data_IF_456996273406
#
_entry.id   IF_456996273406
#
_cell.length_a   1.000
_cell.length_b   1.000
_cell.length_c   1.000
_cell.angle_alpha   90.00
_cell.angle_beta   90.00
_cell.angle_gamma   90.00
#
_symmetry.space_group_name_H-M   'P 1'
#
loop_
_entity.id
_entity.type
_entity.pdbx_description
1 polymer ?
#
# COMPACT_ATOMS: atom_id res chain seq x y z
N UNK A 1 0.02 -4.73 -16.18
CA UNK A 1 -0.91 -4.41 -15.66
C UNK A 1 -0.29 -3.50 -14.14
N UNK A 2 0.00 -3.05 -14.14
CA UNK A 2 0.91 -2.39 -12.63
C UNK A 2 0.01 -1.35 -12.25
N UNK A 3 -0.94 -1.26 -12.15
CA UNK A 3 -1.54 0.34 -12.29
C UNK A 3 -2.31 0.76 -11.13
N UNK A 4 -2.39 0.34 -9.98
CA UNK A 4 -2.21 1.03 -8.76
C UNK A 4 -2.34 2.34 -8.38
N UNK A 5 -3.36 3.15 -8.72
CA UNK A 5 -2.88 5.24 -8.41
C UNK A 5 -2.60 4.84 -7.24
N UNK A 6 -1.66 5.69 -6.39
CA UNK A 6 -1.68 6.42 -5.07
C UNK A 6 -2.82 6.36 -4.00
N UNK A 7 -3.98 6.56 -4.86
CA UNK A 7 -5.48 7.34 -4.01
C UNK A 7 -6.41 5.99 -3.88
N UNK A 8 -5.97 5.01 -5.02
CA UNK A 8 -6.14 3.48 -5.15
C UNK A 8 -6.25 2.66 -3.92
N UNK A 9 -4.47 2.59 -3.45
CA UNK A 9 -3.86 1.77 -2.49
C UNK A 9 -4.22 2.50 -1.45
N UNK A 10 -4.52 3.91 -1.37
CA UNK A 10 -4.75 4.48 0.03
C UNK A 10 -5.95 4.17 0.61
N UNK A 11 -7.09 4.25 -0.51
CA UNK A 11 -8.31 3.70 -0.10
C UNK A 11 -8.67 2.49 0.22
N UNK A 12 -8.02 1.50 -0.36
CA UNK A 12 -7.77 0.10 -0.03
C UNK A 12 -7.49 -0.54 1.34
N UNK A 13 -6.30 0.91 1.64
CA UNK A 13 -5.59 0.32 3.37
C UNK A 13 -6.52 1.30 4.25
N UNK A 14 -7.02 1.92 3.82
CA UNK A 14 -8.44 3.06 4.99
C UNK A 14 -9.47 1.77 4.78
N UNK A 15 -9.99 1.21 3.99
CA UNK A 15 -10.85 0.28 3.98
C UNK A 15 -10.50 -0.85 4.83
N UNK A 16 -9.51 -1.31 4.71
CA UNK A 16 -8.81 -2.89 5.20
C UNK A 16 -8.21 -2.32 6.70
N UNK A 17 -8.53 -1.05 6.99
CA UNK A 17 -8.26 -0.41 8.15
C UNK A 17 -6.89 -0.51 8.70
N UNK A 18 -5.82 0.15 7.73
CA UNK A 18 -4.51 -0.07 8.30
C UNK A 18 -4.19 1.63 7.92
N UNK A 19 -3.93 1.91 9.26
CA UNK A 19 -3.45 3.77 8.95
C UNK A 19 -2.06 3.84 8.61
N UNK A 20 -1.43 4.38 7.47
CA UNK A 20 -0.13 4.06 7.11
C UNK A 20 0.58 5.49 6.80
N UNK A 21 1.19 5.86 7.23
CA UNK A 21 2.37 7.05 6.98
C UNK A 21 2.50 7.41 5.55
N UNK A 22 2.20 8.00 4.61
CA UNK A 22 2.70 8.32 3.19
C UNK A 22 4.29 8.16 3.09
N UNK A 23 5.18 8.48 4.03
CA UNK A 23 6.99 8.87 3.99
C UNK A 23 7.10 6.89 4.87
N UNK A 24 6.33 6.67 5.24
CA UNK A 24 6.64 4.89 5.65
C UNK A 24 6.06 4.41 4.40
N UNK A 25 5.66 4.30 3.49
CA UNK A 25 5.10 3.61 2.57
C UNK A 25 5.89 3.80 1.21
N UNK A 26 6.53 4.89 1.36
CA UNK A 26 7.05 5.27 0.26
C UNK A 26 8.94 4.72 0.92
N UNK A 27 9.00 4.75 1.89
CA UNK A 27 10.12 4.03 2.64
C UNK A 27 10.00 2.45 2.22
N UNK A 28 8.80 2.04 2.45
CA UNK A 28 9.23 0.66 2.19
C UNK A 28 8.81 0.41 0.61
N UNK A 29 8.57 1.01 -0.04
CA UNK A 29 8.41 0.70 -1.57
C UNK A 29 9.92 0.56 -1.49
N UNK A 30 10.73 1.25 -1.43
CA UNK A 30 11.85 1.81 -2.23
C UNK A 30 12.85 0.44 -1.49
N UNK A 31 12.74 0.78 0.13
CA UNK A 31 13.96 -0.16 0.90
C UNK A 31 13.10 -1.40 1.28
N UNK A 32 11.89 -1.46 1.37
CA UNK A 32 11.72 -2.87 1.70
C UNK A 32 10.61 -3.45 0.67
N UNK A 33 10.81 -3.85 -0.59
CA UNK A 33 10.14 -4.15 -2.12
C UNK A 33 8.90 -5.46 -1.17
N UNK A 34 9.33 -6.08 -0.01
CA UNK A 34 8.31 -7.54 -0.15
C UNK A 34 7.22 -6.99 1.14
N UNK A 35 7.91 -6.21 1.85
CA UNK A 35 6.54 -5.53 2.85
C UNK A 35 5.66 -4.63 2.01
N UNK A 36 6.32 -3.73 1.18
CA UNK A 36 5.33 -3.03 0.69
C UNK A 36 4.33 -3.91 -0.40
N UNK A 37 5.05 -5.21 -0.86
CA UNK A 37 3.99 -5.95 -1.91
C UNK A 37 3.00 -7.04 -0.75
N UNK A 38 2.91 -7.32 0.45
CA UNK A 38 2.05 -7.53 1.49
C UNK A 38 0.81 -6.48 1.66
N UNK A 39 1.17 -5.14 1.98
CA UNK A 39 0.96 -4.28 1.68
C UNK A 39 -0.41 -3.98 0.79
N UNK A 40 0.48 -3.94 -0.45
CA UNK A 40 -0.51 -3.66 -1.72
C UNK A 40 -1.34 -4.53 -1.80
N UNK A 41 -1.05 -5.87 -1.54
CA UNK A 41 -1.88 -7.55 -1.60
C UNK A 41 -3.00 -7.21 -0.77
N UNK A 42 -3.05 -6.41 1.22
CA UNK A 42 -4.02 -6.16 1.37
C UNK A 42 -5.22 -5.50 1.03
N UNK A 43 -4.85 -3.94 0.77
CA UNK A 43 -5.05 -3.55 0.02
C UNK A 43 -5.97 -3.57 -1.56
N UNK A 44 -5.64 -4.63 -1.99
CA UNK A 44 -6.28 -4.78 -3.31
C UNK A 44 -7.63 -6.17 -2.81
N UNK A 45 -7.37 -6.46 -1.87
CA UNK A 45 -8.57 -7.23 -1.00
C UNK A 45 -9.99 -6.53 -0.41
N UNK A 46 -9.59 -5.89 -0.11
CA UNK A 46 -10.73 -4.21 0.47
C UNK A 46 -11.50 -3.57 -0.41
#
# INVERSE_FOLDING_TARGET
>A
MEGMSYSKLMGGLHKAGIEINRKVLADLAMNHPEAFKAIVAKAKVA
#
